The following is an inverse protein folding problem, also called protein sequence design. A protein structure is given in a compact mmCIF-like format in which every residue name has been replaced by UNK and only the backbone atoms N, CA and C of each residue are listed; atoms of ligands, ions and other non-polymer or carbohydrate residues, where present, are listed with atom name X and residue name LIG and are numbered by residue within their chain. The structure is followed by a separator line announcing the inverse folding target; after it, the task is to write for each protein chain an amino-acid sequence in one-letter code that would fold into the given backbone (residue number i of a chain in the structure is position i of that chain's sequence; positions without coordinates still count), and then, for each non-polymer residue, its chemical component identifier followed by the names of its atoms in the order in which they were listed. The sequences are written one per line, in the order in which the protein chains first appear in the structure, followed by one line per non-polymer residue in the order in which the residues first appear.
data_IF_988528974057
#
_entry.id   IF_988528974057
#
_cell.length_a   1.000
_cell.length_b   1.000
_cell.length_c   1.000
_cell.angle_alpha   90.00
_cell.angle_beta   90.00
_cell.angle_gamma   90.00
#
_symmetry.space_group_name_H-M   'P 1'
#
loop_
_entity.id
_entity.type
_entity.pdbx_description
1 polymer ?
#
# COMPACT_ATOMS: atom_id res chain seq x y z
N UNK A 1 23.81 48.54 11.42
CA UNK A 1 22.68 47.64 11.11
C UNK A 1 23.09 45.98 11.27
N UNK A 2 22.39 45.67 11.96
CA UNK A 2 23.12 44.06 11.94
C UNK A 2 21.54 43.51 11.43
N UNK A 3 21.99 42.38 10.44
CA UNK A 3 21.42 42.03 9.42
C UNK A 3 21.14 40.32 9.99
N UNK A 4 19.42 40.33 11.00
CA UNK A 4 19.11 39.28 11.20
C UNK A 4 18.70 38.05 10.19
N UNK A 5 19.83 37.47 10.07
CA UNK A 5 19.44 36.03 9.30
C UNK A 5 18.58 35.41 10.36
N UNK A 6 17.25 35.44 9.83
CA UNK A 6 16.29 33.94 10.15
C UNK A 6 16.96 32.73 9.65
N UNK A 7 17.35 32.15 10.82
CA UNK A 7 17.73 30.52 10.77
C UNK A 7 16.64 30.22 9.89
N UNK A 8 15.63 29.87 8.95
CA UNK A 8 14.60 29.13 8.81
C UNK A 8 14.45 27.45 10.15
N UNK A 9 14.24 27.30 10.95
CA UNK A 9 14.58 25.68 11.81
C UNK A 9 13.78 24.92 10.56
N UNK A 10 14.24 24.45 9.97
CA UNK A 10 13.80 22.90 9.07
C UNK A 10 12.99 22.41 10.53
N UNK A 11 11.59 22.62 10.51
CA UNK A 11 10.77 21.53 11.26
C UNK A 11 10.53 20.50 10.50
N UNK A 12 11.58 19.37 10.91
CA UNK A 12 11.49 18.02 10.37
C UNK A 12 9.53 17.68 11.20
N UNK A 13 8.75 17.69 9.47
CA UNK A 13 7.91 17.05 9.81
C UNK A 13 7.74 15.76 9.98
N UNK A 14 6.84 15.06 11.25
CA UNK A 14 6.68 13.38 11.57
C UNK A 14 6.23 12.68 10.13
N UNK A 15 7.49 12.26 9.99
CA UNK A 15 7.10 11.24 8.51
C UNK A 15 5.78 10.08 8.99
N UNK A 16 4.66 11.01 8.38
CA UNK A 16 3.56 9.82 8.83
C UNK A 16 3.46 8.89 8.13
N UNK A 17 4.05 7.74 9.57
CA UNK A 17 3.63 6.41 9.45
C UNK A 17 2.30 5.85 8.84
N UNK A 18 2.16 5.03 8.19
CA UNK A 18 1.08 4.66 7.36
C UNK A 18 1.64 2.73 7.71
N UNK A 19 0.48 1.94 7.99
CA UNK A 19 0.30 0.30 8.16
C UNK A 19 0.90 0.18 6.38
N UNK A 20 0.66 0.35 5.71
CA UNK A 20 0.67 0.34 3.84
C UNK A 20 0.89 1.61 3.02
N UNK A 21 2.20 1.27 2.45
CA UNK A 21 2.22 2.44 1.37
C UNK A 21 1.08 2.38 0.12
N UNK A 22 0.77 3.27 -0.55
CA UNK A 22 0.48 3.13 -1.92
C UNK A 22 1.46 2.37 -2.72
N UNK A 23 0.20 1.21 -3.35
CA UNK A 23 1.49 0.24 -4.56
C UNK A 23 1.67 -0.86 -3.63
N UNK A 24 1.41 -0.73 -1.94
CA UNK A 24 1.87 -2.57 -1.78
C UNK A 24 0.90 -3.04 -1.91
N UNK A 25 0.86 -4.70 -2.41
CA UNK A 25 0.79 -5.40 -2.37
C UNK A 25 0.01 -5.98 -0.98
N UNK A 26 -0.76 -6.36 -0.95
CA UNK A 26 -1.63 -6.79 0.24
C UNK A 26 -3.00 -7.92 0.51
N UNK A 27 -3.14 -8.34 1.20
CA UNK A 27 -4.40 -9.43 1.43
C UNK A 27 -5.32 -9.06 2.37
N UNK A 28 -6.65 -9.26 2.56
CA UNK A 28 -7.57 -9.39 4.02
C UNK A 28 -7.14 -10.94 4.82
N UNK A 29 -7.30 -10.78 5.89
CA UNK A 29 -6.59 -11.95 6.92
C UNK A 29 -7.78 -12.63 6.99
N UNK A 30 -9.16 -12.63 7.07
CA UNK A 30 -10.02 -13.96 6.52
C UNK A 30 -10.01 -14.74 5.15
N UNK A 31 -8.95 -14.13 4.66
CA UNK A 31 -9.09 -14.71 3.35
C UNK A 31 -8.05 -14.10 2.06
N UNK A 32 -8.02 -14.99 1.14
CA UNK A 32 -7.39 -14.73 0.16
C UNK A 32 -7.55 -13.52 -0.64
N UNK A 33 -7.65 -12.02 -0.48
CA UNK A 33 -7.93 -10.84 -1.65
C UNK A 33 -6.67 -10.34 -2.35
N UNK A 34 -5.84 -10.69 -3.12
CA UNK A 34 -4.92 -10.02 -3.23
C UNK A 34 -5.05 -8.57 -4.33
N UNK A 35 -5.00 -7.44 -3.00
CA UNK A 35 -5.07 -6.25 -3.81
C UNK A 35 -4.13 -4.85 -4.06
N UNK A 36 -4.41 -4.02 -4.72
CA UNK A 36 -3.12 -3.49 -4.77
C UNK A 36 -3.42 -1.71 -3.58
N UNK A 37 -3.15 -0.98 -3.10
CA UNK A 37 -3.82 -0.24 -2.21
C UNK A 37 -3.30 1.06 -3.38
N UNK A 38 -4.37 1.95 -3.29
CA UNK A 38 -4.47 3.07 -4.53
C UNK A 38 -4.65 4.70 -3.64
N UNK A 39 -5.44 4.51 -2.37
CA UNK A 39 -5.57 5.52 -1.64
C UNK A 39 -5.67 5.09 -0.19
N UNK A 40 -5.64 6.28 0.92
CA UNK A 40 -5.50 6.11 2.40
C UNK A 40 -5.89 7.14 2.60
N UNK A 41 -6.63 7.46 3.43
CA UNK A 41 -7.09 8.52 4.69
C UNK A 41 -7.28 7.50 5.97
N UNK A 42 -7.66 8.69 7.20
CA UNK A 42 -7.70 8.08 8.65
C UNK A 42 -9.22 8.77 8.91
N UNK A 43 -9.84 7.95 9.49
CA UNK A 43 -11.29 8.76 9.73
C UNK A 43 -10.84 9.60 11.10
N UNK A 44 -11.79 10.17 11.73
CA UNK A 44 -11.60 11.25 12.37
C UNK A 44 -10.83 10.34 13.99
N UNK A 45 -11.06 9.18 14.25
CA UNK A 45 -10.63 8.46 15.48
C UNK A 45 -9.47 7.75 15.21
N UNK A 46 -8.65 8.11 13.66
CA UNK A 46 -7.23 7.77 13.55
C UNK A 46 -7.58 6.41 13.09
N UNK A 47 -8.56 5.89 12.99
CA UNK A 47 -8.12 4.79 12.49
C UNK A 47 -8.22 4.67 10.55
N UNK A 48 -6.89 3.91 10.50
CA UNK A 48 -6.59 3.65 8.65
C UNK A 48 -7.51 2.93 7.63
N UNK A 49 -7.75 4.04 6.44
CA UNK A 49 -8.52 3.35 6.11
C UNK A 49 -7.82 3.27 4.05
N UNK A 50 -8.08 2.08 3.80
CA UNK A 50 -7.34 2.01 2.69
C UNK A 50 -8.53 1.35 1.34
N UNK A 51 -8.24 2.37 0.18
CA UNK A 51 -8.99 2.32 -1.05
C UNK A 51 -8.33 1.04 -1.96
N UNK A 52 -8.51 0.09 -1.97
CA UNK A 52 -7.73 -1.26 -2.94
C UNK A 52 -8.40 -1.60 -4.06
N UNK A 53 -7.88 -1.86 -5.01
CA UNK A 53 -8.10 -2.69 -5.92
C UNK A 53 -7.74 -4.17 -6.39
N UNK A 54 -8.73 -5.12 -6.08
CA UNK A 54 -8.84 -6.11 -6.19
C UNK A 54 -8.22 -6.76 -7.19
N UNK A 55 -6.65 -7.55 -7.46
CA UNK A 55 -6.17 -8.06 -8.50
C UNK A 55 -6.66 -10.05 -8.81
N UNK A 56 -7.59 -10.04 -7.75
CA UNK A 56 -8.23 -11.79 -7.74
C UNK A 56 -8.42 -12.25 -9.00
N UNK A 57 -8.38 -12.98 -9.37
CA UNK A 57 -9.45 -13.72 -10.73
C UNK A 57 -10.76 -14.09 -10.62
N UNK A 58 -11.33 -13.95 -9.92
CA UNK A 58 -12.41 -13.94 -9.63
C UNK A 58 -13.39 -12.96 -9.39
N UNK A 59 -12.59 -11.75 -9.28
CA UNK A 59 -13.16 -10.35 -9.23
C UNK A 59 -12.27 -9.44 -9.38
N UNK A 60 -11.79 -9.47 -10.44
CA UNK A 60 -10.54 -8.37 -10.91
C UNK A 60 -11.25 -6.83 -11.17
N UNK A 61 -10.40 -5.78 -10.77
CA UNK A 61 -10.32 -5.02 -10.86
C UNK A 61 -11.20 -4.03 -10.23
N UNK A 62 -11.97 -4.65 -9.06
CA UNK A 62 -13.05 -4.22 -7.79
C UNK A 62 -12.29 -3.30 -6.66
N UNK A 63 -12.81 -2.00 -7.12
CA UNK A 63 -12.15 -1.25 -5.71
C UNK A 63 -13.19 -1.00 -4.49
N UNK A 64 -12.42 -1.41 -3.92
CA UNK A 64 -12.97 -1.52 -1.88
C UNK A 64 -12.46 -0.36 -1.13
N UNK A 65 -13.21 -0.14 -0.28
CA UNK A 65 -12.43 0.86 1.28
C UNK A 65 -12.33 -0.40 1.92
N UNK A 66 -11.56 -0.63 2.97
CA UNK A 66 -11.30 -1.81 4.21
C UNK A 66 -10.55 -0.97 5.05
N UNK A 67 -10.83 -1.26 6.25
CA UNK A 67 -9.91 -1.03 7.56
C UNK A 67 -8.78 -1.15 7.64
N UNK A 68 -7.70 -1.14 7.96
CA UNK A 68 -6.42 -1.45 7.97
C UNK A 68 -5.99 -2.59 8.89
N UNK A 69 -6.72 -2.65 9.61
CA UNK A 69 -6.80 -3.83 10.82
C UNK A 69 -7.49 -4.63 10.46
N UNK A 70 -7.90 -5.21 9.18
CA UNK A 70 -8.65 -5.98 8.29
C UNK A 70 -7.21 -6.55 7.57
N UNK A 71 -6.59 -6.16 6.91
CA UNK A 71 -5.21 -6.10 6.41
C UNK A 71 -3.98 -6.32 6.42
N UNK A 72 -3.54 -7.41 5.86
CA UNK A 72 -2.33 -7.59 6.01
C UNK A 72 -0.99 -8.01 4.58
N UNK A 73 0.09 -7.69 4.85
CA UNK A 73 1.15 -8.23 3.39
C UNK A 73 0.19 -9.41 2.92
N UNK A 74 0.74 -8.81 1.27
CA UNK A 74 0.22 -10.30 0.44
C UNK A 74 0.50 -11.54 1.02
N UNK A 75 0.01 -12.90 1.14
CA UNK A 75 0.93 -14.04 1.36
C UNK A 75 1.29 -14.75 0.21
N UNK A 76 1.74 -16.10 0.22
CA UNK A 76 1.53 -16.72 -0.75
C UNK A 76 0.23 -17.50 -0.90
N UNK A 77 -0.90 -17.65 -0.57
CA UNK A 77 -2.02 -18.01 -0.60
C UNK A 77 -3.36 -17.10 -1.63
N UNK A 78 -3.00 -15.76 -1.54
CA UNK A 78 -3.68 -14.73 -2.03
C UNK A 78 -2.44 -14.08 -3.35
N UNK A 79 -1.45 -14.70 -3.65
CA UNK A 79 -0.58 -14.86 -4.98
C UNK A 79 -1.13 -15.60 -5.63
N UNK A 80 -1.45 -17.40 -5.56
CA UNK A 80 -1.75 -18.22 -6.35
C UNK A 80 -3.07 -17.62 -6.81
N UNK A 81 -3.84 -16.28 -6.76
CA UNK A 81 -5.34 -16.70 -7.28
C UNK A 81 -5.21 -14.85 -7.60
N UNK A 82 -3.96 -14.25 -7.48
CA UNK A 82 -3.08 -13.02 -8.08
C UNK A 82 -2.89 -12.76 -9.54
N UNK A 83 -3.78 -11.99 -10.28
CA UNK A 83 -3.68 -11.79 -11.67
C UNK A 83 -2.18 -11.51 -12.21
N UNK A 84 -1.97 -11.01 -11.00
CA UNK A 84 -0.20 -10.88 -11.53
C UNK A 84 0.99 -11.78 -11.59
N UNK A 85 0.22 -12.77 -11.04
CA UNK A 85 1.46 -14.01 -10.34
C UNK A 85 2.38 -15.10 -11.94
N UNK A 86 3.29 -14.70 -11.83
CA UNK A 86 4.14 -15.02 -12.87
C UNK A 86 4.22 -13.80 -14.54
N UNK A 87 3.28 -12.58 -14.24
CA UNK A 87 3.77 -11.86 -15.29
C UNK A 87 4.74 -11.35 -14.90
N UNK A 88 5.31 -10.09 -15.74
CA UNK A 88 6.82 -8.90 -15.27
C UNK A 88 6.37 -8.57 -14.20
N UNK A 89 5.08 -8.20 -13.63
CA UNK A 89 4.81 -7.71 -12.41
C UNK A 89 4.60 -8.01 -11.34
N UNK A 90 5.06 -9.37 -11.42
CA UNK A 90 4.77 -10.22 -10.31
C UNK A 90 6.43 -9.73 -9.16
N UNK A 91 6.16 -9.05 -8.22
CA UNK A 91 7.20 -8.34 -6.98
C UNK A 91 7.87 -9.71 -6.69
N UNK A 92 7.64 -11.06 -6.32
CA UNK A 92 8.36 -12.28 -6.21
C UNK A 92 9.51 -12.37 -7.45
N UNK A 93 9.00 -12.15 -8.49
CA UNK A 93 9.80 -12.76 -9.75
C UNK A 93 10.94 -11.11 -9.43
N UNK A 94 12.55 -11.70 -9.33
CA UNK A 94 13.56 -10.31 -9.76
C UNK A 94 13.72 -10.21 -11.26
N UNK A 95 13.36 -8.92 -11.08
CA UNK A 95 13.42 -8.70 -12.19
C UNK A 95 14.95 -8.76 -12.72
N UNK A 96 15.42 -9.12 -14.47
CA UNK A 96 16.94 -8.78 -14.75
C UNK A 96 16.74 -7.48 -14.65
N UNK A 97 18.28 -6.79 -13.62
CA UNK A 97 18.45 -5.33 -13.93
C UNK A 97 19.10 -5.40 -15.79
N UNK A 98 18.50 -4.37 -16.62
CA UNK A 98 19.04 -4.55 -17.67
C UNK A 98 20.86 -3.52 -17.62
N UNK A 99 21.90 -4.53 -18.21
CA UNK A 99 22.71 -4.40 -18.56
C UNK A 99 23.51 -3.34 -19.65
#
# INVERSE_FOLDING_TARGET
MIEMNAHATVTEQPTETWRFELGAMITHRDGPMPSLVLYRTRASNGLEIYGVRSLAFEDPNRDRMMLGEALVPIDDQAWNVCLLAGTPLDTRIARPLPQ
#
